data_IF_427890818867
#
_entry.id   IF_427890818867
#
_cell.length_a   1.000
_cell.length_b   1.000
_cell.length_c   1.000
_cell.angle_alpha   90.00
_cell.angle_beta   90.00
_cell.angle_gamma   90.00
#
_symmetry.space_group_name_H-M   'P 1'
#
loop_
_entity.id
_entity.type
_entity.pdbx_description
1 polymer ?
#
# COMPACT_ATOMS: atom_id res chain seq x y z
N UNK A 1 -12.48 15.85 -11.05
CA UNK A 1 -12.32 14.31 -10.53
C UNK A 1 -10.62 14.31 -11.69
N UNK A 2 -10.08 14.00 -10.52
CA UNK A 2 -8.94 13.98 -10.72
C UNK A 2 -7.90 12.10 -10.51
N UNK A 3 -7.35 11.71 -10.90
CA UNK A 3 -7.12 10.03 -10.61
C UNK A 3 -5.63 10.03 -10.79
N UNK A 4 -4.73 9.64 -9.53
CA UNK A 4 -3.36 9.76 -9.76
C UNK A 4 -3.18 8.39 -9.57
N UNK A 5 -2.21 7.86 -9.45
CA UNK A 5 -1.50 6.45 -9.39
C UNK A 5 -0.22 6.46 -8.52
N UNK A 6 -0.11 6.42 -7.09
CA UNK A 6 0.91 7.01 -6.44
C UNK A 6 1.37 5.39 -5.77
N UNK A 7 2.74 5.31 -5.84
CA UNK A 7 3.55 4.23 -4.99
C UNK A 7 3.57 4.84 -3.62
N UNK A 8 3.78 4.51 -2.85
CA UNK A 8 3.71 4.80 -1.41
C UNK A 8 4.00 3.90 -0.32
N UNK A 9 5.35 4.55 0.70
CA UNK A 9 5.55 3.66 1.65
C UNK A 9 4.16 3.48 2.88
N UNK A 10 3.58 2.49 2.94
CA UNK A 10 2.93 2.22 4.47
C UNK A 10 3.69 2.83 5.46
N UNK A 11 3.38 3.96 6.40
CA UNK A 11 3.50 4.74 7.19
C UNK A 11 3.89 3.83 8.56
N UNK A 12 3.07 2.29 8.67
CA UNK A 12 3.05 1.47 9.23
C UNK A 12 4.75 0.77 9.82
N UNK A 13 5.59 1.06 8.42
CA UNK A 13 7.27 0.48 8.47
C UNK A 13 7.94 1.20 8.15
N UNK A 14 7.61 2.41 7.87
CA UNK A 14 8.16 3.67 7.89
C UNK A 14 9.62 3.68 9.19
N UNK A 15 9.06 3.70 10.66
CA UNK A 15 10.02 3.57 11.36
C UNK A 15 11.18 2.27 12.00
N UNK A 16 10.61 1.08 11.36
CA UNK A 16 11.24 -0.29 11.63
C UNK A 16 12.42 0.05 10.62
N UNK A 17 12.13 0.34 9.12
CA UNK A 17 13.09 0.26 8.00
C UNK A 17 14.39 1.17 8.55
N UNK A 18 13.95 2.66 9.24
CA UNK A 18 14.88 3.31 9.96
C UNK A 18 15.66 2.73 10.76
N UNK A 19 15.22 2.17 11.79
CA UNK A 19 15.95 1.67 13.12
C UNK A 19 17.01 0.38 12.63
N UNK A 20 16.71 -0.50 11.00
CA UNK A 20 17.20 -1.16 11.04
C UNK A 20 18.37 -0.63 10.22
N UNK A 21 18.39 0.27 9.04
CA UNK A 21 19.29 1.23 8.81
C UNK A 21 20.36 1.97 9.70
N UNK A 22 19.88 2.67 10.45
CA UNK A 22 20.82 2.92 11.95
C UNK A 22 21.37 2.38 12.31
N UNK A 23 21.04 1.02 12.77
CA UNK A 23 21.24 -0.26 13.20
C UNK A 23 22.37 -0.76 12.61
N UNK A 24 22.22 -0.95 10.98
CA UNK A 24 23.39 -1.49 10.29
C UNK A 24 24.94 -0.27 10.17
N UNK A 25 24.68 0.91 9.95
CA UNK A 25 25.29 1.92 10.52
C UNK A 25 26.37 1.39 11.83
N UNK A 26 25.93 1.28 12.41
CA UNK A 26 26.34 1.65 14.11
C UNK A 26 27.36 0.25 14.19
N UNK A 27 26.73 -1.09 13.18
CA UNK A 27 27.32 -2.58 13.35
C UNK A 27 29.32 -2.50 12.62
N UNK A 28 28.56 -1.26 11.24
CA UNK A 28 30.48 -0.75 10.30
C UNK A 28 31.07 -0.45 11.27
N UNK A 29 30.33 0.82 12.19
CA UNK A 29 31.09 1.38 12.80
C UNK A 29 31.79 0.86 14.20
N UNK A 30 31.28 -0.40 14.28
CA UNK A 30 31.70 -1.36 15.33
C UNK A 30 33.08 -2.43 14.96
N UNK A 31 32.93 -2.46 13.91
CA UNK A 31 34.05 -3.11 12.62
C UNK A 31 32.94 -4.90 12.65
N UNK A 32 31.93 -4.74 12.81
CA UNK A 32 30.73 -5.83 12.38
C UNK A 32 30.29 -6.33 11.19
N UNK A 33 31.02 -6.28 10.38
CA UNK A 33 30.43 -6.63 9.28
C UNK A 33 29.66 -7.49 8.97
N UNK A 34 29.63 -8.38 8.86
CA UNK A 34 28.47 -9.70 8.96
C UNK A 34 27.15 -9.14 9.46
N UNK A 35 26.95 -8.46 10.70
CA UNK A 35 26.03 -7.30 11.19
C UNK A 35 25.19 -6.48 10.56
N UNK A 36 26.20 -5.98 10.46
CA UNK A 36 25.89 -4.13 9.14
C UNK A 36 25.32 -4.67 8.25
N UNK A 37 25.71 -5.95 7.51
CA UNK A 37 25.53 -6.29 5.97
C UNK A 37 23.93 -7.30 6.18
N UNK A 38 23.76 -7.83 7.23
CA UNK A 38 22.55 -8.47 7.67
C UNK A 38 21.73 -8.00 7.51
N UNK A 39 21.93 -6.65 8.31
CA UNK A 39 20.59 -5.65 8.74
C UNK A 39 20.56 -5.11 7.95
N UNK A 40 21.33 -4.50 7.00
CA UNK A 40 20.64 -3.50 5.79
C UNK A 40 20.31 -4.45 5.27
N UNK A 41 20.79 -5.84 5.00
CA UNK A 41 19.73 -6.36 3.36
C UNK A 41 18.24 -6.82 3.97
N UNK A 42 18.03 -6.90 5.60
CA UNK A 42 16.48 -7.32 6.40
C UNK A 42 15.90 -5.89 6.20
N UNK A 43 16.62 -4.51 6.20
CA UNK A 43 15.80 -3.18 6.13
C UNK A 43 15.52 -3.05 4.70
N UNK A 44 16.31 -2.90 3.47
CA UNK A 44 16.05 -3.23 2.22
C UNK A 44 15.21 -4.49 2.04
N UNK A 45 14.81 -5.29 1.99
CA UNK A 45 13.80 -6.49 2.03
C UNK A 45 12.33 -5.96 2.55
N UNK A 46 12.68 -5.48 4.00
CA UNK A 46 11.33 -4.63 4.36
C UNK A 46 10.85 -3.33 4.13
N UNK A 47 11.67 -2.18 3.51
CA UNK A 47 11.61 -1.40 2.82
C UNK A 47 10.86 -1.68 1.54
N UNK A 48 11.05 -2.54 0.36
CA UNK A 48 10.65 -3.27 -0.91
C UNK A 48 9.50 -3.89 -0.65
N UNK A 49 9.60 -4.73 0.88
CA UNK A 49 7.86 -4.98 0.94
C UNK A 49 6.41 -3.91 1.83
N UNK A 50 7.48 -2.76 1.97
CA UNK A 50 6.43 -1.87 2.29
C UNK A 50 5.80 -0.32 1.45
N UNK A 51 6.24 -0.97 0.04
CA UNK A 51 6.24 -0.03 -0.89
C UNK A 51 4.48 -1.10 -1.13
N UNK A 52 3.61 0.23 -1.45
CA UNK A 52 2.49 -0.33 -1.56
C UNK A 52 1.90 0.77 -3.04
N UNK A 53 1.22 0.03 -3.77
CA UNK A 53 0.45 1.06 -4.68
C UNK A 53 -1.21 1.67 -4.46
N UNK A 54 -0.80 2.35 -4.51
CA UNK A 54 -2.11 3.57 -4.23
C UNK A 54 -2.69 4.04 -5.70
N UNK A 55 -4.15 4.23 -5.33
CA UNK A 55 -4.87 4.61 -6.69
C UNK A 55 -5.26 5.93 -5.72
N UNK A 56 -5.21 7.06 -5.84
CA UNK A 56 -5.81 8.32 -5.19
C UNK A 56 -6.41 8.54 -5.66
N UNK A 57 -7.85 9.35 -5.34
CA UNK A 57 -9.50 9.68 -6.80
C UNK A 57 -9.38 11.14 -5.66
N UNK A 58 -9.11 12.33 -6.24
CA UNK A 58 -9.40 13.78 -6.18
C UNK A 58 -11.07 14.37 -6.20
N UNK A 59 -11.70 14.31 -5.83
CA UNK A 59 -12.98 14.82 -6.24
C UNK A 59 -13.95 15.76 -4.72
N UNK A 60 -13.83 16.73 -4.49
CA UNK A 60 -14.23 17.13 -3.27
C UNK A 60 -13.71 16.53 -2.04
N UNK A 61 -12.78 15.69 -1.99
CA UNK A 61 -11.93 15.43 -0.75
C UNK A 61 -11.24 14.03 -1.44
N UNK A 62 -9.97 13.57 -0.70
CA UNK A 62 -9.09 12.92 -1.36
C UNK A 62 -9.60 11.25 -0.63
N UNK A 63 -9.88 10.51 -1.47
CA UNK A 63 -9.50 8.81 -1.71
C UNK A 63 -9.02 7.92 -2.00
N UNK A 64 -7.87 7.66 -0.88
CA UNK A 64 -6.56 6.70 -1.20
C UNK A 64 -7.36 5.36 -1.16
N UNK A 65 -6.99 4.51 -2.05
CA UNK A 65 -7.32 2.96 -2.16
C UNK A 65 -5.67 2.24 -2.28
N UNK A 66 -5.79 1.06 -2.05
CA UNK A 66 -5.03 0.11 -1.95
C UNK A 66 -5.04 -1.29 -1.78
N UNK A 67 -5.10 -2.63 -2.76
CA UNK A 67 -5.48 -3.46 -2.89
C UNK A 67 -4.02 -4.79 -2.74
N UNK A 68 -4.29 -5.57 -2.18
CA UNK A 68 -3.42 -6.53 -1.76
C UNK A 68 -3.77 -7.75 -2.22
N UNK A 69 -3.11 -8.77 -3.16
CA UNK A 69 -3.48 -9.71 -3.07
C UNK A 69 -3.12 -10.89 -2.25
N UNK A 70 -3.96 -11.83 -1.39
CA UNK A 70 -3.86 -13.00 -0.89
C UNK A 70 -4.16 -13.86 -0.63
N UNK A 71 -3.62 -14.49 -1.58
CA UNK A 71 -4.36 -16.07 -1.87
C UNK A 71 -4.97 -15.75 -3.14
N UNK A 72 -6.22 -16.31 -3.19
CA UNK A 72 -7.25 -15.94 -4.09
C UNK A 72 -8.12 -14.76 -3.83
N UNK A 73 -7.49 -13.79 -2.99
CA UNK A 73 -8.84 -13.02 -2.95
C UNK A 73 -7.82 -11.61 -2.33
N UNK A 74 -8.13 -10.35 -2.84
CA UNK A 74 -7.84 -9.10 -2.69
C UNK A 74 -8.33 -8.69 -1.38
N UNK A 75 -7.14 -7.95 -0.22
CA UNK A 75 -7.46 -7.61 0.57
C UNK A 75 -7.94 -5.75 -0.35
N UNK A 76 -8.72 -4.93 0.20
CA UNK A 76 -8.08 -3.56 0.00
C UNK A 76 -9.17 -2.80 1.13
N UNK A 77 -8.27 -2.00 1.01
CA UNK A 77 -8.25 -1.16 2.22
C UNK A 77 -8.63 0.54 1.72
N UNK A 78 -9.35 1.50 1.93
CA UNK A 78 -10.08 2.68 1.81
C UNK A 78 -9.86 3.56 2.43
N UNK A 79 -9.13 4.79 2.09
CA UNK A 79 -8.99 5.99 3.21
C UNK A 79 -9.48 6.90 2.71
N UNK A 80 -10.29 7.92 3.18
CA UNK A 80 -11.14 9.05 2.97
C UNK A 80 -10.02 10.24 4.05
N UNK A 81 -9.62 10.96 3.04
CA UNK A 81 -8.88 12.42 3.76
C UNK A 81 -8.00 12.10 4.88
N UNK A 82 -6.77 10.67 4.51
CA UNK A 82 -6.54 10.05 5.75
C UNK A 82 -6.70 8.93 6.22
N UNK A 83 -7.93 9.47 6.65
CA UNK A 83 -9.26 8.67 7.79
C UNK A 83 -9.15 7.19 6.98
N UNK A 84 -9.44 6.16 8.10
CA UNK A 84 -10.11 4.82 7.12
C UNK A 84 -11.22 4.68 7.07
N UNK A 85 -12.02 4.93 5.76
CA UNK A 85 -13.16 4.60 5.62
C UNK A 85 -13.98 2.80 5.38
N UNK A 86 -13.21 2.30 4.77
CA UNK A 86 -13.14 0.98 4.91
C UNK A 86 -12.27 0.16 4.74
N UNK A 87 -12.45 -1.44 5.06
CA UNK A 87 -11.06 -2.36 5.24
C UNK A 87 -11.81 -3.62 5.01
N UNK A 88 -11.54 -4.71 4.14
CA UNK A 88 -11.97 -5.74 3.57
C UNK A 88 -11.77 -6.71 2.95
N UNK A 89 -12.29 -7.62 2.72
CA UNK A 89 -11.83 -8.57 1.53
C UNK A 89 -12.83 -8.36 0.27
N UNK A 90 -12.53 -8.11 -0.59
CA UNK A 90 -13.44 -8.33 -2.24
C UNK A 90 -13.03 -9.65 -2.92
N UNK A 91 -14.33 -10.06 -2.53
CA UNK A 91 -14.39 -11.65 -3.55
C UNK A 91 -14.84 -11.32 -5.09
N UNK A 92 -15.83 -10.61 -4.88
CA UNK A 92 -17.01 -10.64 -6.41
C UNK A 92 -16.80 -9.26 -6.28
N UNK A 93 -18.06 -8.90 -5.75
CA UNK A 93 -18.23 -6.84 -5.75
C UNK A 93 -18.58 -6.06 -4.49
N UNK A 94 -17.82 -5.00 -4.38
CA UNK A 94 -18.16 -4.64 -3.10
C UNK A 94 -18.66 -2.76 -3.40
N UNK A 95 -19.80 -2.61 -3.28
CA UNK A 95 -20.14 -1.12 -2.69
C UNK A 95 -19.67 0.03 -1.72
N UNK A 96 -19.51 0.77 -1.70
CA UNK A 96 -19.44 1.96 -0.64
C UNK A 96 -19.65 2.79 -0.93
N UNK A 97 -20.94 3.93 -1.36
CA UNK A 97 -21.65 4.57 -1.45
C UNK A 97 -21.29 4.76 -2.69
N UNK A 98 -20.75 6.09 -3.20
CA UNK A 98 -20.34 6.38 -4.11
C UNK A 98 -19.01 5.55 -4.91
N UNK A 99 -18.78 4.51 -4.65
CA UNK A 99 -17.50 4.02 -4.41
C UNK A 99 -18.24 2.72 -4.77
N UNK A 100 -17.27 1.85 -5.98
CA UNK A 100 -17.45 -0.21 -5.91
C UNK A 100 -16.14 -0.77 -6.41
N UNK A 101 -15.79 -1.48 -6.06
CA UNK A 101 -14.69 -2.15 -5.95
C UNK A 101 -15.29 -3.59 -6.85
N UNK A 102 -14.90 -3.70 -7.92
CA UNK A 102 -15.25 -5.03 -8.77
C UNK A 102 -13.67 -5.81 -8.85
N UNK A 103 -13.87 -7.41 -8.51
CA UNK A 103 -13.02 -8.04 -8.80
C UNK A 103 -13.02 -9.10 -9.82
N UNK A 104 -11.51 -8.57 -11.16
CA UNK A 104 -11.57 -9.12 -12.51
C UNK A 104 -10.29 -9.79 -12.19
N UNK A 105 -10.15 -10.67 -13.36
CA UNK A 105 -8.85 -12.01 -13.23
C UNK A 105 -7.74 -11.21 -13.27
N UNK A 106 -7.34 -10.10 -13.76
CA UNK A 106 -6.18 -9.30 -13.61
C UNK A 106 -6.17 -8.04 -12.46
N UNK A 107 -6.76 -8.10 -11.55
CA UNK A 107 -6.98 -7.23 -10.67
C UNK A 107 -8.42 -7.00 -10.24
N UNK A 108 -8.28 -5.99 -9.16
CA UNK A 108 -9.80 -4.65 -8.46
C UNK A 108 -9.82 -3.93 -9.34
N UNK A 109 -11.21 -3.53 -10.37
CA UNK A 109 -11.22 -2.57 -10.72
C UNK A 109 -11.97 -1.50 -9.69
N UNK A 110 -11.88 -0.50 -9.88
CA UNK A 110 -12.23 0.76 -9.03
C UNK A 110 -13.42 1.68 -10.22
N UNK A 111 -14.93 1.45 -9.42
CA UNK A 111 -15.55 2.38 -10.54
C UNK A 111 -15.99 3.39 -8.66
N UNK A 112 -16.03 4.76 -10.12
CA UNK A 112 -16.15 5.67 -8.77
C UNK A 112 -17.97 6.59 -9.36
N UNK A 113 -18.96 7.00 -8.98
CA UNK A 113 -20.17 7.46 -9.58
C UNK A 113 -20.14 6.88 -11.03
N UNK A 114 -20.08 5.37 -10.63
CA UNK A 114 -20.73 4.71 -12.05
C UNK A 114 -19.29 4.98 -13.50
N UNK A 115 -18.55 5.40 -12.97
CA UNK A 115 -17.55 5.57 -14.27
C UNK A 115 -16.50 4.56 -13.73
N UNK A 116 -15.57 3.52 -13.99
CA UNK A 116 -14.48 3.31 -14.06
C UNK A 116 -13.18 4.40 -13.65
N UNK A 117 -12.40 4.10 -12.77
CA UNK A 117 -11.87 5.10 -12.57
C UNK A 117 -10.23 4.41 -13.26
N UNK A 118 -10.13 3.10 -12.56
CA UNK A 118 -8.61 2.52 -12.91
C UNK A 118 -8.77 1.65 -12.15
N UNK A 119 -7.37 0.63 -11.99
CA UNK A 119 -7.51 -0.55 -11.69
C UNK A 119 -6.40 -0.82 -10.27
N UNK A 120 -6.73 -1.64 -9.30
CA UNK A 120 -5.57 -1.90 -8.45
C UNK A 120 -5.07 -3.25 -8.77
N UNK A 121 -3.94 -3.84 -8.73
CA UNK A 121 -3.38 -5.25 -8.55
C UNK A 121 -3.62 -6.11 -7.71
#
# INVERSE_FOLDING_TARGET
MEVRRLTGLRKDYAPFVVILFCSSIAAYLRGMDFLGTFLLALGFGLFSSSMGRYLVILDGGEYMLSARKRGSVYEVKVLRDGSPLWSGKVLDYVRLGELALDTRSDGVAVVFREKEVGKLP
#
